data_IF_611544168910
#
_entry.id   IF_611544168910
#
_cell.length_a   1.000
_cell.length_b   1.000
_cell.length_c   1.000
_cell.angle_alpha   90.00
_cell.angle_beta   90.00
_cell.angle_gamma   90.00
#
_symmetry.space_group_name_H-M   'P 1'
#
loop_
_entity.id
_entity.type
_entity.pdbx_description
1 polymer ?
#
# COMPACT_ATOMS: atom_id res chain seq x y z
N UNK A 1 21.92 75.68 -17.39
CA UNK A 1 22.20 74.35 -16.44
C UNK A 1 20.97 74.02 -15.43
N UNK A 2 20.48 73.03 -16.60
CA UNK A 2 19.59 72.22 -16.10
C UNK A 2 19.71 70.40 -15.43
N UNK A 3 19.34 70.65 -13.91
CA UNK A 3 19.45 69.53 -13.41
C UNK A 3 18.68 68.71 -13.47
N UNK A 4 18.77 67.58 -14.07
CA UNK A 4 17.90 66.10 -14.36
C UNK A 4 17.94 65.57 -13.07
N UNK A 5 16.81 65.96 -12.30
CA UNK A 5 16.49 64.87 -11.08
C UNK A 5 16.22 63.17 -12.15
N UNK A 6 16.90 61.93 -11.35
CA UNK A 6 16.35 60.72 -11.59
C UNK A 6 15.99 60.63 -10.45
N UNK A 7 14.20 60.27 -10.64
CA UNK A 7 13.77 59.49 -9.54
C UNK A 7 13.94 57.95 -9.80
N UNK A 8 14.31 57.04 -8.67
CA UNK A 8 14.74 55.41 -8.98
C UNK A 8 13.34 55.71 -7.97
N UNK A 9 12.05 54.77 -8.68
CA UNK A 9 11.42 53.65 -7.93
C UNK A 9 11.50 52.75 -8.22
N UNK A 10 11.88 52.43 -6.46
CA UNK A 10 12.03 50.71 -5.98
C UNK A 10 10.69 50.14 -5.68
N UNK A 11 10.48 49.54 -6.98
CA UNK A 11 9.22 48.58 -6.98
C UNK A 11 10.02 47.57 -6.15
N UNK A 12 9.69 47.25 -5.26
CA UNK A 12 9.50 45.99 -3.91
C UNK A 12 8.66 45.05 -4.53
N UNK A 13 9.28 43.95 -5.08
CA UNK A 13 8.75 42.77 -5.23
C UNK A 13 8.11 41.74 -4.18
N UNK A 14 7.14 42.55 -3.03
CA UNK A 14 6.85 41.41 -2.33
C UNK A 14 6.65 39.87 -2.68
N UNK A 15 7.89 39.08 -3.08
CA UNK A 15 7.52 37.73 -2.89
C UNK A 15 6.61 37.08 -2.13
N UNK A 16 5.38 37.20 -2.11
CA UNK A 16 4.76 36.14 -1.24
C UNK A 16 5.26 34.83 -1.29
N UNK A 17 6.17 34.25 -0.45
CA UNK A 17 6.63 33.41 -0.18
C UNK A 17 5.33 32.50 0.02
N UNK A 18 4.26 31.86 -0.33
CA UNK A 18 3.31 31.25 0.59
C UNK A 18 4.71 30.09 1.48
N UNK A 19 5.42 30.33 2.55
CA UNK A 19 5.42 29.68 3.58
C UNK A 19 4.93 28.49 3.89
N UNK A 20 4.88 27.17 3.05
CA UNK A 20 4.47 26.35 3.01
C UNK A 20 4.44 25.70 4.63
N UNK A 21 3.38 25.62 5.63
CA UNK A 21 3.47 25.79 6.34
C UNK A 21 4.03 23.93 6.88
N UNK A 22 5.07 24.00 7.88
CA UNK A 22 6.00 22.68 7.70
C UNK A 22 5.39 22.48 8.88
N UNK A 23 4.64 22.52 9.43
CA UNK A 23 4.32 21.49 10.74
C UNK A 23 3.77 19.96 10.16
N UNK A 24 4.17 18.79 10.75
CA UNK A 24 4.17 17.85 10.57
C UNK A 24 2.70 17.14 10.40
N UNK A 25 2.11 16.49 9.65
CA UNK A 25 0.81 15.86 9.51
C UNK A 25 0.59 14.98 10.83
N UNK A 26 -0.34 14.76 11.67
CA UNK A 26 -0.55 14.30 12.95
C UNK A 26 -2.56 13.77 12.33
N UNK A 27 -2.69 12.83 13.51
CA UNK A 27 -4.53 12.95 13.34
C UNK A 27 -4.80 13.70 14.10
N UNK A 28 -4.36 15.41 14.62
CA UNK A 28 -4.84 16.35 15.07
C UNK A 28 -5.01 17.92 13.81
N UNK A 29 -4.20 17.82 13.43
CA UNK A 29 -3.74 18.82 12.00
C UNK A 29 -3.96 18.37 10.95
N UNK A 30 -4.28 16.95 10.27
CA UNK A 30 -5.16 16.55 9.12
C UNK A 30 -6.26 17.33 8.58
N UNK A 31 -5.95 17.38 7.63
CA UNK A 31 -6.85 17.93 6.64
C UNK A 31 -7.85 16.68 5.62
N UNK A 32 -9.36 16.63 5.51
CA UNK A 32 -9.60 16.16 4.74
C UNK A 32 -9.47 16.00 3.15
N UNK A 33 -9.07 15.23 2.67
CA UNK A 33 -9.22 15.61 0.65
C UNK A 33 -10.06 16.10 0.24
N UNK A 34 -9.92 17.55 -0.77
CA UNK A 34 -11.08 18.03 -1.18
C UNK A 34 -11.42 16.96 -2.29
N UNK A 35 -12.47 17.53 -2.49
CA UNK A 35 -13.12 16.82 -3.69
C UNK A 35 -12.63 16.74 -4.67
N UNK A 36 -11.84 15.48 -5.74
CA UNK A 36 -11.24 15.27 -7.41
C UNK A 36 -12.66 16.46 -8.06
N UNK A 37 -12.20 17.27 -8.74
CA UNK A 37 -12.95 18.04 -9.74
C UNK A 37 -12.64 17.80 -10.92
N UNK A 38 -12.97 17.74 -12.30
CA UNK A 38 -12.65 17.03 -13.60
C UNK A 38 -12.05 18.62 -14.03
N UNK A 39 -12.06 19.90 -13.49
CA UNK A 39 -11.34 20.74 -13.93
C UNK A 39 -10.48 21.58 -13.02
N UNK A 40 -9.64 20.56 -12.18
CA UNK A 40 -8.39 20.70 -11.58
C UNK A 40 -7.02 21.03 -12.34
N UNK A 41 -6.36 22.15 -12.12
CA UNK A 41 -4.86 22.05 -12.41
C UNK A 41 -4.06 21.34 -12.23
N UNK A 42 -3.49 20.74 -12.93
CA UNK A 42 -2.22 19.66 -12.55
C UNK A 42 -0.82 20.91 -12.68
N UNK A 43 -0.68 20.75 -11.49
CA UNK A 43 0.70 21.33 -11.51
C UNK A 43 1.96 21.30 -12.57
N UNK A 44 2.58 22.40 -13.09
CA UNK A 44 3.39 21.90 -13.89
C UNK A 44 4.59 21.41 -13.56
N UNK A 45 4.73 21.09 -12.72
CA UNK A 45 6.09 20.32 -11.67
C UNK A 45 5.45 19.43 -10.84
N UNK A 46 6.01 18.41 -10.73
CA UNK A 46 6.00 17.15 -9.47
C UNK A 46 7.17 17.94 -8.54
N UNK A 47 5.89 17.87 -7.31
CA UNK A 47 6.84 18.16 -5.75
C UNK A 47 6.78 17.04 -5.20
N UNK A 48 7.56 16.41 -4.77
CA UNK A 48 7.61 15.26 -3.62
C UNK A 48 7.39 16.01 -2.54
N UNK A 49 7.70 16.55 -1.91
CA UNK A 49 7.16 17.58 -0.82
C UNK A 49 5.55 17.55 -0.66
N UNK A 50 5.15 18.09 -1.71
CA UNK A 50 3.62 18.43 -1.72
C UNK A 50 2.74 16.91 -1.88
N UNK A 51 3.62 15.86 -2.42
CA UNK A 51 2.56 14.87 -2.50
C UNK A 51 2.91 13.88 -1.28
N UNK A 52 3.92 13.96 -0.96
CA UNK A 52 4.08 13.23 0.46
C UNK A 52 3.09 13.95 1.85
N UNK A 53 3.04 15.16 1.71
CA UNK A 53 1.89 15.80 2.69
C UNK A 53 0.83 15.62 2.40
N UNK A 54 0.60 15.11 1.07
CA UNK A 54 -0.93 15.20 0.86
C UNK A 54 -1.27 13.46 0.75
N UNK A 55 0.01 12.52 1.05
CA UNK A 55 -0.23 11.22 1.05
C UNK A 55 -0.66 10.74 2.84
N UNK A 56 0.40 12.02 3.76
CA UNK A 56 -0.13 12.22 5.14
C UNK A 56 -1.31 12.45 5.61
N UNK A 57 -1.44 13.50 4.94
CA UNK A 57 -3.28 14.58 5.20
C UNK A 57 -4.30 12.83 5.13
N UNK A 58 -3.98 12.39 3.53
CA UNK A 58 -5.11 11.41 3.34
C UNK A 58 -4.89 9.98 4.34
N UNK A 59 -3.86 9.51 4.86
CA UNK A 59 -3.74 8.41 5.69
C UNK A 59 -4.64 8.91 7.16
N UNK A 60 -4.27 9.85 7.04
CA UNK A 60 -4.71 10.32 8.42
C UNK A 60 -6.17 10.59 9.03
N UNK A 61 -7.15 11.15 7.93
CA UNK A 61 -8.03 11.44 7.50
C UNK A 61 -8.33 9.87 7.58
N UNK A 62 -7.96 9.11 6.65
CA UNK A 62 -8.43 7.48 6.63
C UNK A 62 -8.80 7.15 7.97
N UNK A 63 -7.10 7.16 8.40
CA UNK A 63 -7.69 6.28 9.87
C UNK A 63 -8.64 7.15 10.69
N UNK A 64 -8.93 8.07 10.97
CA UNK A 64 -9.26 8.99 11.65
C UNK A 64 -11.33 8.76 11.69
N UNK A 65 -11.36 8.76 10.29
CA UNK A 65 -12.95 8.48 9.47
C UNK A 65 -13.42 7.08 9.61
N UNK A 66 -12.43 6.01 9.48
CA UNK A 66 -12.54 4.47 9.42
C UNK A 66 -11.94 3.80 10.55
N UNK A 67 -11.36 3.85 11.32
CA UNK A 67 -10.72 3.15 12.60
C UNK A 67 -10.14 1.60 11.86
N UNK A 68 -9.60 1.77 10.54
CA UNK A 68 -9.38 0.89 10.00
C UNK A 68 -7.79 0.96 9.06
N UNK A 69 -7.69 -0.35 8.93
CA UNK A 69 -6.30 -0.59 7.96
C UNK A 69 -6.98 -0.98 6.49
N UNK A 70 -6.91 -0.23 5.86
CA UNK A 70 -7.44 -0.44 4.54
C UNK A 70 -6.34 -0.81 3.33
N UNK A 71 -6.80 -2.13 2.20
CA UNK A 71 -5.79 -2.35 1.52
C UNK A 71 -5.18 -1.58 0.82
N UNK A 72 -6.31 -0.70 0.42
CA UNK A 72 -6.26 0.48 -0.84
C UNK A 72 -5.60 1.46 -0.49
N UNK A 73 -5.79 2.43 0.95
CA UNK A 73 -5.19 3.38 2.05
C UNK A 73 -4.05 3.74 2.63
N UNK A 74 -4.00 3.27 3.58
CA UNK A 74 -3.51 2.45 4.90
C UNK A 74 -2.02 2.01 4.56
N UNK A 75 -2.41 0.74 3.95
CA UNK A 75 -1.75 -0.24 3.85
C UNK A 75 -0.53 0.07 2.73
N UNK A 76 -0.61 0.78 1.32
CA UNK A 76 -0.30 1.53 0.47
C UNK A 76 1.02 2.41 0.70
N UNK A 77 -0.01 3.57 2.30
CA UNK A 77 1.16 4.35 2.04
C UNK A 77 2.01 3.86 3.32
N UNK A 78 1.79 2.93 4.17
CA UNK A 78 3.57 2.20 4.88
C UNK A 78 4.03 1.60 4.09
N UNK A 79 4.01 0.80 2.29
CA UNK A 79 4.82 0.58 2.10
C UNK A 79 5.20 1.72 1.74
N UNK A 80 4.80 2.65 0.87
CA UNK A 80 5.42 3.96 0.18
C UNK A 80 5.81 4.87 1.02
N UNK A 81 5.70 5.39 2.24
CA UNK A 81 5.94 6.04 2.73
C UNK A 81 7.30 5.77 3.67
N UNK A 82 7.36 4.54 3.48
CA UNK A 82 8.18 3.84 4.45
C UNK A 82 9.93 4.33 4.34
N UNK A 83 10.27 4.53 2.91
CA UNK A 83 11.57 5.45 2.69
C UNK A 83 11.53 6.09 2.27
N UNK A 84 10.72 7.21 2.54
CA UNK A 84 10.78 8.89 2.22
C UNK A 84 9.85 9.38 3.82
N UNK A 85 9.69 9.05 4.83
CA UNK A 85 9.40 9.50 5.92
C UNK A 85 8.88 8.58 6.99
N UNK A 86 10.12 7.44 7.48
CA UNK A 86 9.99 6.63 8.29
C UNK A 86 9.91 7.79 9.63
N UNK A 87 10.12 8.76 9.63
CA UNK A 87 10.06 9.23 11.36
C UNK A 87 8.89 10.08 11.27
N UNK A 88 8.28 10.49 9.83
CA UNK A 88 6.88 11.50 10.22
C UNK A 88 6.02 10.84 10.78
N UNK A 89 5.67 11.96 11.83
CA UNK A 89 4.48 11.46 12.43
C UNK A 89 3.33 10.83 11.97
N UNK A 90 2.73 11.13 10.85
CA UNK A 90 1.92 10.43 10.68
C UNK A 90 2.30 9.06 10.16
N UNK A 91 3.11 9.02 9.58
CA UNK A 91 3.26 7.23 9.29
C UNK A 91 4.20 6.31 10.33
N UNK A 92 4.50 7.34 11.87
CA UNK A 92 4.55 6.68 12.70
C UNK A 92 3.43 5.95 13.20
N UNK A 93 2.46 6.99 13.33
CA UNK A 93 0.82 6.94 13.87
C UNK A 93 0.25 5.99 13.21
N UNK A 94 0.43 6.03 11.52
CA UNK A 94 -0.29 4.78 10.21
C UNK A 94 -0.02 3.46 11.08
N UNK A 95 1.65 3.32 11.51
CA UNK A 95 2.71 2.10 11.64
C UNK A 95 1.77 1.72 13.13
N UNK A 96 1.78 2.37 14.15
CA UNK A 96 1.27 1.99 15.58
C UNK A 96 0.18 1.93 15.50
N UNK A 97 -0.64 2.13 14.42
CA UNK A 97 -2.14 1.97 14.13
C UNK A 97 -2.58 0.61 13.72
N UNK A 98 -1.53 0.50 13.08
CA UNK A 98 -1.47 -1.44 12.21
C UNK A 98 -0.98 -2.33 13.25
N UNK A 99 -0.39 -2.07 14.14
CA UNK A 99 0.42 -2.95 14.80
C UNK A 99 -0.78 -3.22 16.23
N UNK A 100 -1.18 -2.38 16.43
CA UNK A 100 -2.84 -1.99 17.85
C UNK A 100 -3.70 -3.07 17.19
N UNK A 101 -3.87 -2.64 15.84
CA UNK A 101 -4.98 -3.39 15.22
C UNK A 101 -4.85 -4.70 14.90
N UNK A 102 -3.73 -5.31 15.32
CA UNK A 102 -3.61 -6.86 14.86
C UNK A 102 -3.22 -7.82 16.39
N UNK A 103 -2.77 -6.86 16.91
CA UNK A 103 -1.86 -7.67 17.90
C UNK A 103 -3.25 -7.85 19.49
N UNK A 104 -4.43 -7.30 19.29
CA UNK A 104 -5.22 -8.38 20.03
C UNK A 104 -6.07 -9.64 19.42
N UNK A 105 -5.35 -9.98 18.31
CA UNK A 105 -5.99 -11.44 17.47
C UNK A 105 -4.94 -12.05 17.41
N UNK A 106 -3.78 -11.95 17.45
CA UNK A 106 -2.28 -12.55 17.54
C UNK A 106 -1.28 -13.06 18.64
N UNK A 107 -1.59 -11.64 19.26
CA UNK A 107 -1.04 -12.07 20.68
C UNK A 107 -1.47 -12.84 21.68
N UNK A 108 -1.50 -14.16 22.30
CA UNK A 108 -2.30 -14.33 23.17
C UNK A 108 -2.59 -13.85 24.48
N UNK A 109 -1.59 -12.56 25.17
CA UNK A 109 -2.13 -12.20 26.07
C UNK A 109 -2.61 -11.20 26.16
N UNK A 110 -2.41 -10.62 24.98
CA UNK A 110 -3.73 -9.43 24.31
C UNK A 110 -5.13 -9.90 23.89
N UNK A 111 -5.55 -11.11 23.95
CA UNK A 111 -6.81 -11.60 23.63
C UNK A 111 -8.12 -10.56 24.72
N UNK A 112 -8.48 -9.66 23.69
CA UNK A 112 -9.54 -8.87 24.35
C UNK A 112 -11.18 -10.01 24.27
N UNK A 113 -11.59 -10.23 25.66
CA UNK A 113 -12.94 -11.02 25.45
C UNK A 113 -13.83 -9.70 24.49
N UNK A 114 -15.01 -10.35 23.89
CA UNK A 114 -15.65 -10.07 23.11
C UNK A 114 -15.11 -9.63 22.00
N UNK A 115 -13.76 -8.71 21.54
CA UNK A 115 -13.52 -8.53 20.05
C UNK A 115 -13.85 -9.22 18.62
N UNK A 116 -14.36 -9.11 17.77
CA UNK A 116 -15.20 -9.68 16.28
C UNK A 116 -13.38 -9.86 15.92
N UNK A 117 -13.48 -10.74 15.71
CA UNK A 117 -12.53 -11.15 14.93
C UNK A 117 -12.28 -10.53 13.20
N UNK A 118 -11.54 -10.19 12.83
CA UNK A 118 -11.22 -9.38 11.44
C UNK A 118 -11.48 -10.39 10.63
N UNK A 119 -12.05 -10.44 9.35
CA UNK A 119 -11.53 -11.15 7.95
C UNK A 119 -10.44 -11.47 7.96
N UNK A 120 -10.81 -12.72 6.94
CA UNK A 120 -8.60 -13.23 6.95
C UNK A 120 -8.38 -12.05 5.76
N UNK A 121 -9.08 -11.11 4.79
CA UNK A 121 -8.39 -10.52 4.64
C UNK A 121 -7.89 -9.29 4.96
N UNK A 122 -8.40 -8.63 6.15
CA UNK A 122 -7.94 -7.65 6.81
C UNK A 122 -6.37 -8.54 7.61
N UNK A 123 -6.93 -9.52 8.46
CA UNK A 123 -5.59 -10.16 8.65
C UNK A 123 -4.17 -10.45 7.90
N UNK A 124 -4.73 -10.89 6.63
CA UNK A 124 -3.76 -11.34 5.85
C UNK A 124 -3.13 -9.47 5.02
N UNK A 125 -3.87 -8.83 4.52
CA UNK A 125 -3.30 -7.55 4.38
C UNK A 125 -2.53 -6.78 5.22
N UNK A 126 -2.95 -6.67 6.63
CA UNK A 126 -1.94 -6.29 7.35
C UNK A 126 -1.17 -6.71 7.85
N UNK A 127 -1.21 -7.71 7.91
CA UNK A 127 0.68 -8.89 8.08
C UNK A 127 1.45 -8.40 6.61
N UNK A 128 0.97 -8.57 5.86
CA UNK A 128 1.81 -8.22 4.75
C UNK A 128 2.18 -7.01 4.76
N UNK A 129 1.64 -5.86 4.67
CA UNK A 129 1.91 -4.36 4.94
C UNK A 129 3.02 -4.39 5.65
N UNK A 130 2.68 -4.58 7.24
CA UNK A 130 3.51 -4.51 8.07
C UNK A 130 4.59 -5.18 8.25
N UNK A 131 4.90 -6.54 7.55
CA UNK A 131 6.49 -7.08 6.83
C UNK A 131 6.83 -6.25 6.09
N UNK A 132 6.07 -5.65 5.15
CA UNK A 132 7.36 -5.06 4.09
C UNK A 132 7.64 -2.98 4.64
N UNK A 133 6.88 -2.86 5.64
CA UNK A 133 7.15 -2.00 6.35
C UNK A 133 8.70 -2.05 7.56
N UNK A 134 8.28 -2.85 8.43
CA UNK A 134 9.36 -3.26 9.36
C UNK A 134 10.66 -3.71 8.36
N UNK A 135 10.78 -4.71 7.27
CA UNK A 135 11.78 -4.60 6.77
C UNK A 135 12.44 -3.91 6.12
N UNK A 136 11.89 -2.27 5.79
CA UNK A 136 12.44 -1.31 5.07
C UNK A 136 12.84 -1.04 6.41
N UNK A 137 12.46 -0.96 7.72
CA UNK A 137 12.81 0.75 8.86
C UNK A 137 13.26 0.01 9.66
N UNK A 138 12.92 -1.62 9.75
CA UNK A 138 14.15 -2.21 11.10
C UNK A 138 15.48 -3.10 10.49
N UNK A 139 15.15 -3.84 9.09
CA UNK A 139 15.60 -4.65 8.41
C UNK A 139 15.24 -6.13 8.97
N UNK A 140 14.62 -5.98 9.73
CA UNK A 140 13.86 -7.32 10.39
C UNK A 140 12.47 -7.06 10.71
N UNK A 141 11.64 -8.26 10.83
CA UNK A 141 10.55 -8.63 11.14
C UNK A 141 9.97 -7.81 12.66
N UNK A 142 9.21 -7.52 13.22
CA UNK A 142 9.04 -7.49 14.25
C UNK A 142 8.21 -8.61 15.33
N UNK A 143 8.54 -8.62 16.30
CA UNK A 143 7.47 -10.11 17.01
C UNK A 143 5.94 -9.90 16.56
N UNK A 144 5.19 -9.17 16.97
CA UNK A 144 3.75 -8.65 16.43
C UNK A 144 3.34 -9.31 15.15
N UNK A 145 4.53 -9.28 13.84
CA UNK A 145 4.50 -9.26 12.75
C UNK A 145 4.69 -10.20 12.13
N UNK A 146 5.67 -11.40 13.26
CA UNK A 146 5.95 -12.93 13.12
C UNK A 146 4.65 -13.72 13.18
N UNK A 147 4.21 -13.27 15.06
CA UNK A 147 2.71 -13.54 15.43
C UNK A 147 1.31 -13.68 14.40
N UNK A 148 1.61 -12.33 13.58
CA UNK A 148 0.33 -12.15 12.58
C UNK A 148 0.88 -12.73 11.67
N UNK A 149 1.85 -13.39 10.90
CA UNK A 149 2.32 -14.41 10.27
C UNK A 149 1.73 -15.85 10.35
N UNK A 150 2.04 -16.65 11.73
CA UNK A 150 1.50 -17.71 12.37
C UNK A 150 0.07 -17.90 12.42
N UNK A 151 -0.53 -16.42 12.91
CA UNK A 151 -1.72 -16.91 12.61
C UNK A 151 -2.32 -16.73 11.42
N UNK A 152 -1.81 -16.24 9.89
CA UNK A 152 -2.44 -16.28 8.89
C UNK A 152 -2.26 -17.40 8.37
N UNK A 153 -1.18 -18.65 8.45
CA UNK A 153 -0.84 -19.43 7.98
C UNK A 153 -1.77 -20.84 9.19
N UNK A 154 -2.10 -20.50 10.03
CA UNK A 154 -2.98 -21.46 10.27
C UNK A 154 -4.35 -20.98 9.66
N UNK A 155 -4.72 -19.83 9.37
CA UNK A 155 -6.15 -19.92 8.89
C UNK A 155 -5.97 -19.70 7.01
N UNK A 156 -4.42 -20.67 6.51
CA UNK A 156 -4.67 -20.61 5.09
C UNK A 156 -5.23 -22.26 4.79
N UNK A 157 -5.71 -21.92 3.40
CA UNK A 157 -6.30 -22.98 3.14
C UNK A 157 -5.72 -24.11 2.31
N UNK A 158 -5.96 -25.15 2.03
CA UNK A 158 -4.97 -25.98 0.95
C UNK A 158 -4.79 -25.65 -0.05
N UNK A 159 -5.68 -25.16 -0.59
CA UNK A 159 -5.42 -24.30 -2.21
C UNK A 159 -4.09 -23.47 -2.08
N UNK A 160 -3.98 -22.94 -0.59
CA UNK A 160 -2.80 -21.72 -0.77
C UNK A 160 -3.17 -20.51 -0.57
N UNK A 161 -4.59 -20.61 -1.00
CA UNK A 161 -5.26 -19.04 0.16
C UNK A 161 -6.15 -18.87 0.59
N UNK A 162 -6.91 -18.17 1.25
CA UNK A 162 -7.46 -17.90 2.31
C UNK A 162 -9.17 -17.85 1.66
N UNK A 163 -9.81 -18.70 2.10
CA UNK A 163 -11.28 -18.86 1.89
C UNK A 163 -12.18 -18.20 1.73
N UNK A 164 -11.66 -17.47 2.86
CA UNK A 164 -12.82 -16.62 3.86
C UNK A 164 -12.19 -14.56 3.13
N UNK A 165 -11.54 -14.48 2.34
CA UNK A 165 -11.68 -13.40 1.97
C UNK A 165 -12.82 -12.75 1.55
N UNK A 166 -12.89 -11.30 2.17
CA UNK A 166 -13.90 -10.86 1.63
C UNK A 166 -14.21 -10.30 -0.08
N UNK A 167 -14.95 -10.08 -0.44
CA UNK A 167 -15.46 -9.85 -1.67
C UNK A 167 -15.51 -8.39 -1.56
N UNK A 168 -14.45 -7.58 -1.81
CA UNK A 168 -14.93 -5.83 -1.36
C UNK A 168 -15.57 -5.50 -2.51
N UNK A 169 -16.74 -4.45 -2.70
CA UNK A 169 -17.38 -3.79 -3.91
C UNK A 169 -16.44 -2.72 -4.42
N UNK A 170 -14.81 -2.67 -3.80
CA UNK A 170 -14.33 -1.24 -3.87
C UNK A 170 -13.34 -1.70 -5.63
N UNK A 171 -14.02 -2.32 -6.39
CA UNK A 171 -13.06 -2.57 -7.29
C UNK A 171 -12.52 -3.59 -7.98
N UNK A 172 -11.86 -4.30 -8.86
CA UNK A 172 -11.95 -5.59 -9.08
C UNK A 172 -10.32 -6.34 -8.46
N UNK A 173 -9.22 -5.22 -8.23
CA UNK A 173 -8.81 -5.70 -7.56
C UNK A 173 -8.09 -6.19 -6.20
N UNK A 174 -9.02 -5.74 -5.39
CA UNK A 174 -9.27 -6.66 -3.98
C UNK A 174 -10.09 -7.37 -3.35
N UNK A 175 -11.04 -8.00 -4.77
CA UNK A 175 -11.96 -8.86 -4.29
C UNK A 175 -11.89 -10.17 -4.52
N UNK A 176 -10.39 -10.68 -4.97
CA UNK A 176 -10.07 -11.86 -5.46
C UNK A 176 -9.21 -12.50 -4.56
N UNK A 177 -8.79 -13.83 -4.21
CA UNK A 177 -7.78 -14.81 -3.81
C UNK A 177 -6.25 -13.89 -4.07
N UNK A 178 -6.24 -13.80 -5.37
CA UNK A 178 -4.97 -13.88 -5.97
C UNK A 178 -4.24 -12.46 -5.56
N UNK A 179 -4.46 -11.18 -5.28
CA UNK A 179 -4.50 -10.06 -4.61
C UNK A 179 -3.87 -10.56 -3.41
N UNK A 180 -4.54 -11.35 -2.60
CA UNK A 180 -3.80 -11.80 -0.76
C UNK A 180 -2.93 -12.61 -1.31
N UNK A 181 -2.37 -13.36 -1.78
CA UNK A 181 -1.63 -14.57 -2.14
C UNK A 181 0.07 -13.54 -3.02
N UNK A 182 -0.77 -12.56 -4.13
CA UNK A 182 0.14 -12.11 -4.23
C UNK A 182 0.95 -11.08 -3.28
N UNK A 183 0.08 -10.36 -2.59
CA UNK A 183 0.62 -9.34 -1.74
C UNK A 183 1.22 -10.11 -0.64
N UNK A 184 1.25 -11.24 -0.07
CA UNK A 184 1.73 -12.07 1.00
C UNK A 184 3.15 -12.63 0.18
N UNK A 185 3.22 -12.90 -0.80
CA UNK A 185 4.52 -13.36 -1.55
C UNK A 185 5.58 -12.07 -1.35
N UNK A 186 5.17 -11.13 -2.42
CA UNK A 186 5.51 -9.52 -2.19
C UNK A 186 6.31 -9.65 -0.58
N UNK A 187 5.24 -9.43 0.40
CA UNK A 187 6.32 -9.70 2.02
C UNK A 187 6.94 -10.76 1.94
N UNK A 188 6.72 -12.07 1.81
CA UNK A 188 7.70 -12.86 2.01
C UNK A 188 9.19 -12.92 1.05
N UNK A 189 8.94 -12.55 -0.17
CA UNK A 189 10.21 -11.67 -0.66
C UNK A 189 10.93 -10.59 -0.52
N UNK A 190 10.07 -9.48 0.45
CA UNK A 190 10.81 -8.50 0.93
C UNK A 190 11.74 -9.29 2.36
N UNK A 191 11.02 -9.85 2.95
CA UNK A 191 11.50 -10.57 4.30
C UNK A 191 12.45 -11.78 4.13
N UNK A 192 13.02 -11.52 2.99
CA UNK A 192 13.50 -12.90 2.70
C UNK A 192 14.99 -13.20 3.23
N UNK A 193 15.43 -12.14 4.10
CA UNK A 193 16.38 -12.38 4.74
C UNK A 193 16.50 -12.29 6.44
N UNK A 194 15.10 -12.40 6.37
CA UNK A 194 14.45 -12.74 7.97
C UNK A 194 14.62 -13.91 8.10
N UNK A 195 15.20 -14.30 9.37
CA UNK A 195 15.08 -15.93 9.37
C UNK A 195 13.96 -16.68 9.77
N UNK A 196 12.66 -15.59 10.15
CA UNK A 196 11.04 -16.50 10.49
C UNK A 196 10.72 -16.58 8.99
N UNK A 197 11.75 -16.12 7.71
CA UNK A 197 10.77 -16.82 6.62
C UNK A 197 11.42 -17.91 6.17
N UNK A 198 12.86 -18.45 6.95
CA UNK A 198 13.43 -19.79 7.19
C UNK A 198 12.54 -21.19 7.70
N UNK A 199 11.51 -20.63 8.72
CA UNK A 199 11.05 -21.47 9.46
C UNK A 199 10.27 -22.72 8.79
N UNK A 200 10.33 -23.69 9.18
CA UNK A 200 9.43 -24.77 8.59
C UNK A 200 8.22 -24.27 8.69
N UNK A 201 7.22 -23.90 8.98
CA UNK A 201 6.03 -23.18 9.15
C UNK A 201 5.93 -22.54 7.99
N UNK A 202 6.55 -20.98 7.89
CA UNK A 202 6.80 -20.22 6.44
C UNK A 202 6.77 -20.69 5.36
N UNK A 203 8.31 -22.13 5.69
CA UNK A 203 8.43 -22.69 3.94
C UNK A 203 7.35 -23.59 3.79
N UNK A 204 6.58 -23.88 4.55
CA UNK A 204 5.60 -25.05 4.07
C UNK A 204 4.62 -23.86 3.43
N UNK A 205 4.10 -23.13 4.55
CA UNK A 205 2.71 -22.00 3.70
C UNK A 205 3.60 -21.44 2.72
N UNK A 206 4.48 -20.94 2.67
CA UNK A 206 5.04 -20.41 0.73
C UNK A 206 4.89 -21.35 0.04
N UNK A 207 5.04 -22.56 0.18
CA UNK A 207 4.95 -23.97 -1.17
C UNK A 207 3.45 -23.94 -1.02
N UNK A 208 2.68 -23.88 -0.39
CA UNK A 208 1.20 -23.80 -0.60
C UNK A 208 0.59 -22.50 -1.58
N UNK A 209 1.50 -21.39 -1.11
CA UNK A 209 0.81 -19.60 -1.38
C UNK A 209 1.62 -20.42 -3.80
N UNK A 210 2.80 -20.60 -3.70
CA UNK A 210 3.55 -21.15 -5.21
C UNK A 210 2.43 -21.62 -5.85
N UNK A 211 1.89 -23.51 -4.78
CA UNK A 211 0.74 -23.69 -5.63
C UNK A 211 -0.59 -23.78 -5.61
N UNK A 212 -0.96 -22.57 -5.08
CA UNK A 212 -1.94 -21.38 -6.05
C UNK A 212 -1.78 -20.80 -7.40
N UNK A 213 -0.46 -19.75 -7.28
CA UNK A 213 0.08 -19.41 -8.03
C UNK A 213 -0.16 -19.93 -9.42
N UNK A 214 0.20 -21.16 -9.20
CA UNK A 214 0.63 -22.23 -10.69
C UNK A 214 -0.56 -22.90 -11.08
N UNK A 215 -1.57 -22.86 -10.13
CA UNK A 215 -2.84 -23.43 -10.48
C UNK A 215 -3.89 -22.67 -10.80
N UNK A 216 -3.73 -21.13 -10.24
CA UNK A 216 -4.46 -19.86 -10.86
C UNK A 216 -3.89 -19.06 -11.13
N UNK A 217 -3.55 -18.66 -12.95
CA UNK A 217 -2.38 -18.09 -13.12
C UNK A 217 -3.45 -16.60 -13.55
N UNK A 218 -2.70 -15.80 -13.39
CA UNK A 218 -3.40 -14.31 -13.12
C UNK A 218 -4.01 -13.86 -14.68
N UNK A 219 -5.01 -13.89 -14.66
CA UNK A 219 -6.41 -13.33 -15.53
C UNK A 219 -6.25 -11.91 -15.77
N UNK A 220 -6.15 -11.16 -15.09
CA UNK A 220 -6.27 -9.70 -15.20
C UNK A 220 -4.63 -8.85 -15.05
N UNK A 221 -4.52 -7.74 -15.70
CA UNK A 221 -3.18 -6.51 -15.84
C UNK A 221 -3.05 -7.27 -14.10
N UNK A 222 -4.11 -6.40 -13.46
CA UNK A 222 -3.67 -5.86 -11.93
C UNK A 222 -2.86 -7.20 -11.78
N UNK A 223 -3.44 -8.78 -11.37
CA UNK A 223 -2.82 -9.35 -11.08
C UNK A 223 -1.42 -9.85 -11.72
N UNK A 224 -1.37 -9.73 -12.84
CA UNK A 224 0.20 -9.48 -13.09
C UNK A 224 1.11 -8.69 -12.87
N UNK A 225 0.61 -7.31 -12.50
CA UNK A 225 1.20 -6.06 -11.96
C UNK A 225 1.31 -6.87 -10.67
N UNK A 226 0.65 -7.09 -9.84
CA UNK A 226 1.29 -7.69 -8.35
C UNK A 226 2.25 -8.77 -8.50
N UNK A 227 2.15 -9.94 -9.30
CA UNK A 227 2.83 -10.61 -9.40
C UNK A 227 4.76 -10.19 -9.73
N UNK A 228 4.30 -9.57 -11.06
CA UNK A 228 5.51 -8.66 -11.37
C UNK A 228 6.38 -7.74 -9.96
N UNK A 229 5.71 -7.53 -9.21
CA UNK A 229 6.47 -6.77 -8.00
C UNK A 229 6.93 -7.81 -7.08
N UNK A 230 6.23 -8.87 -6.86
CA UNK A 230 6.81 -9.62 -5.69
C UNK A 230 7.81 -10.41 -6.96
N UNK A 231 7.90 -10.61 -7.84
CA UNK A 231 8.97 -11.40 -8.84
C UNK A 231 10.19 -10.17 -8.77
N UNK A 232 9.98 -9.19 -8.52
CA UNK A 232 11.35 -8.52 -8.09
C UNK A 232 12.21 -8.41 -6.58
N UNK A 233 11.39 -9.58 -6.54
CA UNK A 233 11.74 -9.70 -4.89
C UNK A 233 12.19 -11.25 -4.78
N UNK A 234 11.57 -12.19 -5.98
CA UNK A 234 11.81 -13.35 -5.97
C UNK A 234 11.62 -14.25 -7.36
N UNK A 235 12.68 -15.09 -7.76
CA UNK A 235 13.59 -15.89 -9.02
C UNK A 235 12.14 -16.89 -9.15
N UNK A 236 11.71 -17.67 -8.12
CA UNK A 236 10.50 -18.61 -8.32
C UNK A 236 9.22 -18.64 -7.94
N UNK A 237 8.92 -16.86 -8.78
CA UNK A 237 7.58 -16.95 -8.89
C UNK A 237 6.93 -16.85 -10.64
N UNK A 238 7.86 -16.56 -11.12
CA UNK A 238 7.53 -16.44 -12.53
C UNK A 238 8.89 -16.51 -13.25
N UNK A 239 8.55 -16.99 -14.38
CA UNK A 239 9.38 -17.41 -15.48
C UNK A 239 10.24 -15.66 -15.71
N UNK A 240 11.56 -15.64 -16.05
CA UNK A 240 11.80 -14.60 -16.91
C UNK A 240 11.03 -13.99 -18.19
N UNK A 241 11.00 -15.02 -19.24
CA UNK A 241 10.12 -15.00 -20.47
C UNK A 241 8.85 -14.28 -19.86
N UNK A 242 8.05 -14.78 -19.13
CA UNK A 242 6.82 -14.42 -18.96
C UNK A 242 6.87 -13.35 -18.29
N UNK A 243 7.84 -12.55 -17.14
CA UNK A 243 8.28 -11.43 -16.59
C UNK A 243 7.55 -10.25 -18.11
N UNK A 244 9.46 -10.43 -18.73
CA UNK A 244 8.99 -9.14 -19.98
C UNK A 244 7.31 -9.39 -20.74
N UNK A 245 6.91 -10.52 -21.35
CA UNK A 245 5.71 -10.67 -21.25
C UNK A 245 4.55 -9.47 -20.80
N UNK A 246 4.75 -9.85 -19.68
CA UNK A 246 3.52 -9.29 -18.56
C UNK A 246 4.22 -7.76 -18.16
N UNK A 247 5.84 -7.11 -18.50
CA UNK A 247 5.84 -6.39 -18.80
C UNK A 247 5.35 -5.22 -20.17
N UNK A 248 5.78 -6.02 -21.16
CA UNK A 248 5.04 -5.27 -22.28
C UNK A 248 3.25 -5.18 -22.33
N UNK A 249 2.81 -5.82 -21.76
CA UNK A 249 1.15 -6.01 -21.96
C UNK A 249 1.15 -4.62 -21.10
N UNK A 250 1.63 -4.43 -20.14
CA UNK A 250 1.40 -3.62 -18.84
C UNK A 250 1.38 -2.17 -19.28
N UNK A 251 3.01 -2.49 -20.04
CA UNK A 251 2.86 -0.82 -20.56
C UNK A 251 2.16 -0.74 -21.95
N UNK A 252 1.87 -1.64 -22.98
CA UNK A 252 1.26 -1.22 -23.71
C UNK A 252 -0.28 -0.90 -23.98
N UNK A 253 -0.72 -0.74 -22.00
CA UNK A 253 -1.97 0.09 -21.69
C UNK A 253 -1.94 1.58 -21.60
N UNK A 254 -0.32 2.09 -20.94
CA UNK A 254 0.00 3.25 -20.34
C UNK A 254 -0.33 4.17 -21.41
N UNK A 255 -0.81 5.20 -20.70
CA UNK A 255 -1.20 6.71 -21.60
C UNK A 255 -0.05 7.33 -21.54
N UNK A 256 -0.38 8.13 -23.01
CA UNK A 256 0.42 9.30 -23.19
C UNK A 256 0.83 10.40 -22.01
N UNK A 257 0.23 10.37 -20.83
CA UNK A 257 0.82 10.96 -19.75
C UNK A 257 1.21 10.11 -18.53
N UNK A 258 1.82 8.93 -19.16
CA UNK A 258 2.43 7.91 -18.12
C UNK A 258 1.70 6.86 -17.08
N UNK A 259 0.36 7.32 -16.75
CA UNK A 259 -0.52 6.58 -15.92
C UNK A 259 -1.10 5.67 -16.74
N UNK A 260 -2.14 5.00 -16.03
CA UNK A 260 -2.51 3.78 -16.15
C UNK A 260 -4.18 4.59 -15.65
N UNK A 261 -5.53 3.36 -16.57
CA UNK A 261 -6.49 3.74 -16.04
C UNK A 261 -6.86 2.11 -15.11
N UNK A 262 -7.95 2.42 -14.34
CA UNK A 262 -8.16 1.37 -13.53
C UNK A 262 -8.65 0.60 -14.18
N UNK A 263 -9.71 0.65 -14.95
CA UNK A 263 -10.94 0.06 -15.09
C UNK A 263 -9.97 -1.09 -16.86
N UNK A 264 -8.84 -0.56 -16.97
CA UNK A 264 -8.08 -1.30 -17.92
C UNK A 264 -7.35 -2.13 -17.42
N UNK A 265 -6.91 -2.20 -16.42
CA UNK A 265 -6.26 -2.87 -15.44
C UNK A 265 -7.25 -4.48 -14.95
N UNK A 266 -7.96 -3.99 -14.77
CA UNK A 266 -9.02 -5.15 -13.90
C UNK A 266 -9.80 -6.19 -14.65
N UNK A 267 -10.82 -7.27 -14.67
CA UNK A 267 -11.29 -8.11 -15.63
C UNK A 267 -12.82 -6.98 -16.19
N UNK A 268 -12.99 -7.18 -17.21
CA UNK A 268 -13.55 -6.27 -18.32
C UNK A 268 -15.00 -6.61 -17.81
N UNK A 269 -15.11 -8.07 -17.40
CA UNK A 269 -16.51 -7.92 -17.03
C UNK A 269 -16.92 -7.78 -15.65
N UNK A 270 -16.23 -7.28 -14.86
CA UNK A 270 -16.35 -6.66 -13.19
C UNK A 270 -17.27 -5.91 -13.26
N UNK A 271 -18.36 -6.01 -12.41
CA UNK A 271 -19.55 -5.00 -12.25
C UNK A 271 -19.62 -4.79 -10.39
N UNK A 272 -19.44 -3.58 -10.29
CA UNK A 272 -19.95 -3.44 -8.45
C UNK A 272 -21.25 -4.18 -8.59
N UNK A 273 -21.12 -4.49 -7.25
CA UNK A 273 -22.65 -5.36 -6.70
C UNK A 273 -23.60 -4.14 -6.69
N UNK A 274 -23.14 -2.63 -6.46
CA UNK A 274 -24.46 -1.96 -6.63
C UNK A 274 -24.76 -1.37 -8.12
N UNK A 275 -24.24 -1.86 -8.92
CA UNK A 275 -24.66 -1.21 -10.37
C UNK A 275 -23.64 -0.06 -10.65
N UNK A 276 -22.95 0.76 -9.91
CA UNK A 276 -22.34 2.15 -10.00
C UNK A 276 -21.20 1.50 -10.92
#
# INVERSE_FOLDING_TARGET
>A
MMRLSFFIILISSYSLSLLADDTAVTLENHLAPEPLTAGEQLRSQFSYPAATRAADHAAMNWQQSHSCITCHTNGFYLIGRARSGSQAPAYLEARNFAHEFIKPHVDPDHQRKGTRTPGAEAMVATTAFLAISDMKIEGALSETTRQAFDYIWRIQSDSGAWEKWIKCNWGPYESDDHFGVSLVALALGVASRDEYTQSPQAAEADQRLKKFLRSHPPESLHQKGMLLWAAGYRNDLVKKNVVKKWQDELFSVQKLNGGWVLPELGDKNWKRSDGK
#
